data_IF_489135755181
#
_entry.id   IF_489135755181
#
_cell.length_a   1.000
_cell.length_b   1.000
_cell.length_c   1.000
_cell.angle_alpha   90.00
_cell.angle_beta   90.00
_cell.angle_gamma   90.00
#
_symmetry.space_group_name_H-M   'P 1'
#
loop_
_entity.id
_entity.type
_entity.pdbx_description
1 polymer ?
#
# COMPACT_ATOMS: atom_id res chain seq x y z
N UNK A 1 35.91 -22.86 -35.80
CA UNK A 1 35.02 -23.68 -35.12
C UNK A 1 33.30 -23.32 -35.38
N UNK A 2 32.62 -23.40 -36.03
CA UNK A 2 31.82 -23.22 -36.79
C UNK A 2 30.29 -23.61 -35.83
N UNK A 3 29.61 -22.22 -35.53
CA UNK A 3 28.31 -22.54 -34.92
C UNK A 3 27.39 -21.99 -35.66
N UNK A 4 26.78 -22.94 -36.42
CA UNK A 4 25.47 -23.43 -37.57
C UNK A 4 25.35 -24.45 -36.85
N UNK A 5 23.55 -24.39 -36.38
CA UNK A 5 22.84 -25.49 -36.52
C UNK A 5 22.25 -25.46 -35.05
N UNK A 6 21.51 -24.46 -34.90
CA UNK A 6 20.19 -24.23 -34.12
C UNK A 6 19.33 -23.49 -34.66
N UNK A 7 18.27 -24.11 -35.67
CA UNK A 7 16.80 -23.01 -36.00
C UNK A 7 16.16 -22.23 -35.31
N UNK A 8 16.40 -21.58 -35.07
CA UNK A 8 15.53 -20.11 -34.83
C UNK A 8 14.65 -19.71 -36.16
N UNK A 9 13.76 -20.47 -35.74
CA UNK A 9 12.17 -20.04 -36.96
C UNK A 9 12.39 -18.17 -37.07
N UNK A 10 12.57 -17.79 -38.30
CA UNK A 10 11.57 -16.57 -39.20
C UNK A 10 11.02 -16.07 -38.14
N UNK A 11 10.79 -14.84 -37.24
CA UNK A 11 10.02 -13.97 -37.11
C UNK A 11 11.09 -12.89 -36.61
N UNK A 12 10.77 -12.46 -37.43
CA UNK A 12 11.96 -10.30 -37.66
C UNK A 12 10.56 -9.72 -37.49
N UNK A 13 9.81 -9.03 -36.74
CA UNK A 13 9.56 -8.11 -36.33
C UNK A 13 10.03 -7.33 -37.10
N UNK A 14 9.52 -6.93 -38.83
CA UNK A 14 9.81 -5.73 -39.42
C UNK A 14 9.43 -4.29 -38.38
N UNK A 15 10.99 -3.61 -38.14
CA UNK A 15 10.89 -2.45 -36.96
C UNK A 15 10.28 -1.27 -38.53
N UNK A 16 8.95 -1.05 -38.56
CA UNK A 16 8.58 -0.58 -38.71
C UNK A 16 8.64 1.07 -38.35
N UNK A 17 9.47 2.29 -38.37
CA UNK A 17 9.27 3.20 -38.28
C UNK A 17 8.47 4.05 -38.52
N UNK A 18 7.25 3.51 -37.85
CA UNK A 18 6.33 5.28 -38.17
C UNK A 18 6.85 6.22 -38.25
N UNK A 19 6.47 7.34 -38.82
CA UNK A 19 6.90 8.87 -38.78
C UNK A 19 5.80 9.23 -37.40
N UNK A 20 6.44 10.13 -36.49
CA UNK A 20 5.58 10.62 -35.78
C UNK A 20 4.78 11.42 -36.48
N UNK A 21 3.34 10.57 -36.35
CA UNK A 21 2.15 11.56 -36.31
C UNK A 21 0.92 11.16 -35.33
N UNK A 22 0.32 11.79 -34.71
CA UNK A 22 -0.23 11.52 -33.23
C UNK A 22 -1.41 10.81 -34.15
N UNK A 23 -1.65 9.39 -34.03
CA UNK A 23 -2.59 9.23 -34.11
C UNK A 23 -4.31 9.78 -33.04
N UNK A 24 -4.92 10.36 -33.79
CA UNK A 24 -5.58 11.38 -32.93
C UNK A 24 -6.91 9.62 -33.11
N UNK A 25 -6.86 9.32 -32.39
CA UNK A 25 -8.00 8.19 -31.82
C UNK A 25 -9.36 9.24 -31.69
N UNK A 26 -10.01 9.23 -33.02
CA UNK A 26 -11.61 9.70 -32.88
C UNK A 26 -12.27 8.84 -32.06
N UNK A 27 -12.67 9.00 -30.54
CA UNK A 27 -13.42 9.08 -29.65
C UNK A 27 -15.12 8.99 -30.44
N UNK A 28 -15.44 7.72 -31.02
CA UNK A 28 -16.72 7.07 -31.36
C UNK A 28 -17.67 7.66 -29.69
N UNK A 29 -18.17 8.81 -29.93
CA UNK A 29 -19.55 9.27 -28.98
C UNK A 29 -20.10 7.96 -28.59
N UNK A 30 -20.28 6.87 -28.32
CA UNK A 30 -20.81 5.63 -27.47
C UNK A 30 -20.82 6.26 -26.06
N UNK A 31 -21.82 6.76 -25.33
CA UNK A 31 -21.42 7.09 -23.97
C UNK A 31 -21.36 5.44 -23.40
N UNK A 32 -20.30 4.38 -23.40
CA UNK A 32 -19.78 4.05 -22.42
C UNK A 32 -20.37 4.35 -21.04
N UNK A 33 -21.39 3.92 -20.48
CA UNK A 33 -21.35 3.98 -19.07
C UNK A 33 -20.24 4.20 -18.46
N UNK A 34 -19.63 4.52 -18.26
CA UNK A 34 -18.59 4.22 -17.21
C UNK A 34 -19.27 3.62 -15.71
N UNK A 35 -18.76 2.33 -15.76
CA UNK A 35 -18.97 1.27 -14.49
C UNK A 35 -18.36 2.37 -12.98
N UNK A 36 -18.80 3.26 -12.39
CA UNK A 36 -17.78 3.57 -11.21
C UNK A 36 -18.32 2.49 -10.24
N UNK A 37 -17.38 2.11 -9.48
CA UNK A 37 -17.55 1.94 -8.09
C UNK A 37 -18.28 2.89 -7.21
N UNK A 38 -17.99 3.87 -7.39
CA UNK A 38 -17.91 4.73 -6.26
C UNK A 38 -19.90 4.50 -5.82
N UNK A 39 -19.76 4.24 -4.41
CA UNK A 39 -20.62 3.68 -3.71
C UNK A 39 -20.89 3.07 -4.01
N UNK A 40 -20.92 1.72 -4.28
CA UNK A 40 -21.15 0.78 -5.22
C UNK A 40 -20.45 -0.73 -3.78
N UNK A 41 -19.85 -0.09 -3.19
CA UNK A 41 -19.46 -1.16 -2.25
C UNK A 41 -19.01 -0.25 -0.64
N UNK A 42 -19.14 -1.11 0.44
CA UNK A 42 -18.47 -0.43 1.87
C UNK A 42 -17.38 -1.99 2.89
N UNK A 43 -16.61 -0.70 3.45
CA UNK A 43 -15.65 -1.46 4.13
C UNK A 43 -17.05 -1.54 5.69
N UNK A 44 -17.22 -3.18 5.65
CA UNK A 44 -18.02 -3.27 6.77
C UNK A 44 -17.21 -4.04 8.15
N UNK A 45 -16.13 -4.28 7.37
CA UNK A 45 -14.89 -4.83 9.04
C UNK A 45 -13.84 -4.98 8.54
N UNK A 46 -13.17 -4.41 9.92
CA UNK A 46 -11.57 -4.24 10.16
C UNK A 46 -10.98 -4.79 11.15
N UNK A 47 -9.77 -5.54 11.05
CA UNK A 47 -8.95 -6.06 11.59
C UNK A 47 -7.20 -5.83 12.09
N UNK A 48 -6.44 -5.77 12.59
CA UNK A 48 -5.40 -4.99 12.81
C UNK A 48 -5.23 -7.03 13.83
N UNK A 49 -4.00 -8.01 13.38
CA UNK A 49 -3.73 -8.96 14.17
C UNK A 49 -2.63 -7.97 15.31
N UNK A 50 -3.13 -7.94 16.58
CA UNK A 50 -2.00 -7.58 17.72
C UNK A 50 -0.53 -7.64 17.50
N UNK A 51 -0.41 -9.08 17.28
CA UNK A 51 1.01 -9.84 17.51
C UNK A 51 1.92 -9.18 16.48
N UNK A 52 3.39 -8.79 16.83
CA UNK A 52 4.81 -8.17 16.46
C UNK A 52 5.85 -9.27 16.58
N UNK A 53 5.57 -10.37 16.77
CA UNK A 53 6.31 -11.50 17.01
C UNK A 53 6.03 -12.96 17.02
N UNK A 54 5.40 -13.66 16.24
CA UNK A 54 4.53 -14.63 16.15
C UNK A 54 5.23 -16.32 15.82
N UNK A 55 6.02 -16.21 16.80
CA UNK A 55 6.71 -17.39 17.04
C UNK A 55 5.91 -18.72 17.06
N UNK A 56 4.69 -18.67 18.38
CA UNK A 56 3.31 -19.99 18.21
C UNK A 56 2.64 -20.30 16.90
N UNK A 57 2.11 -19.69 16.09
CA UNK A 57 1.76 -19.02 15.03
C UNK A 57 2.35 -19.43 13.54
N UNK A 58 1.40 -20.19 12.74
CA UNK A 58 1.64 -20.93 11.57
C UNK A 58 1.13 -19.31 10.44
N UNK A 59 1.57 -19.35 9.48
CA UNK A 59 1.20 -17.91 8.79
C UNK A 59 -0.42 -17.99 8.81
N UNK A 60 -1.16 -19.41 8.13
CA UNK A 60 -2.34 -19.93 7.97
C UNK A 60 -3.43 -19.41 9.21
N UNK A 61 -2.68 -19.54 10.67
CA UNK A 61 -3.36 -19.21 11.53
C UNK A 61 -3.55 -17.72 11.93
N UNK A 62 -2.21 -17.23 11.46
CA UNK A 62 -2.41 -15.56 11.33
C UNK A 62 -3.59 -14.89 10.31
N UNK A 63 -3.42 -15.45 9.00
CA UNK A 63 -4.91 -15.48 8.03
C UNK A 63 -5.97 -15.72 8.87
N UNK A 64 -6.21 -16.58 9.45
CA UNK A 64 -7.53 -16.99 9.90
C UNK A 64 -8.11 -16.06 11.28
N UNK A 65 -7.19 -16.44 11.92
CA UNK A 65 -7.66 -15.29 13.29
C UNK A 65 -7.49 -13.69 12.64
N UNK A 66 -7.08 -13.22 11.64
CA UNK A 66 -7.64 -11.75 11.03
C UNK A 66 -8.63 -11.69 10.35
N UNK A 67 -9.27 -12.93 9.84
CA UNK A 67 -10.33 -13.10 9.28
C UNK A 67 -11.68 -12.72 10.28
N UNK A 68 -11.31 -14.17 10.54
CA UNK A 68 -12.60 -13.83 12.24
C UNK A 68 -12.38 -12.90 13.02
N UNK A 69 -11.46 -11.55 12.93
CA UNK A 69 -11.49 -11.08 13.42
C UNK A 69 -12.30 -9.54 12.78
N UNK A 70 -12.06 -9.14 11.60
CA UNK A 70 -12.60 -8.39 10.67
C UNK A 70 -14.57 -8.90 10.77
N UNK A 71 -14.35 -10.26 10.67
CA UNK A 71 -15.90 -10.71 10.98
C UNK A 71 -16.84 -10.70 11.44
N UNK A 72 -16.11 -10.68 12.90
CA UNK A 72 -16.36 -10.13 14.53
C UNK A 72 -16.89 -8.99 14.05
N UNK A 73 -15.86 -8.19 14.06
CA UNK A 73 -16.33 -6.51 13.32
C UNK A 73 -17.01 -5.78 12.78
N UNK A 74 -17.78 -6.47 11.53
CA UNK A 74 -18.24 -6.58 10.46
C UNK A 74 -19.89 -6.92 11.66
N UNK A 75 -20.07 -8.38 12.72
CA UNK A 75 -20.78 -8.49 12.83
C UNK A 75 -21.19 -9.74 11.73
N UNK A 76 -20.72 -10.21 11.23
CA UNK A 76 -20.49 -11.49 10.15
C UNK A 76 -20.08 -12.56 10.34
N UNK A 77 -20.14 -13.67 9.47
CA UNK A 77 -19.57 -14.93 9.77
C UNK A 77 -19.06 -15.76 8.46
N UNK A 78 -18.07 -16.63 8.97
CA UNK A 78 -16.76 -17.02 7.62
C UNK A 78 -18.45 -17.59 6.81
N UNK A 79 -19.53 -18.21 6.70
CA UNK A 79 -20.54 -18.58 5.72
C UNK A 79 -21.06 -17.32 5.20
N UNK A 80 -21.08 -16.42 5.38
CA UNK A 80 -21.65 -15.24 4.79
C UNK A 80 -20.77 -14.93 3.58
N UNK A 81 -19.03 -15.15 3.70
CA UNK A 81 -18.37 -14.80 2.96
C UNK A 81 -18.71 -15.36 1.00
N UNK A 82 -19.13 -15.06 0.67
CA UNK A 82 -18.91 -15.55 -0.92
C UNK A 82 -17.61 -14.80 -1.87
N UNK A 83 -16.95 -13.81 -1.64
CA UNK A 83 -15.29 -13.45 -2.22
C UNK A 83 -14.22 -13.40 -1.49
N UNK A 84 -12.74 -14.10 -1.65
CA UNK A 84 -11.57 -13.94 -0.96
C UNK A 84 -10.55 -13.29 -1.68
N UNK A 85 -9.85 -12.81 -0.94
CA UNK A 85 -9.02 -12.04 -1.84
C UNK A 85 -7.10 -12.17 -0.88
N UNK A 86 -6.34 -12.32 -1.73
CA UNK A 86 -5.29 -12.74 -0.67
C UNK A 86 -3.82 -12.10 -1.78
N UNK A 87 -2.39 -12.17 -1.30
CA UNK A 87 -1.85 -12.16 -2.35
C UNK A 87 -0.35 -13.07 -1.80
N UNK A 88 0.81 -12.64 -2.61
CA UNK A 88 1.25 -13.91 -2.32
C UNK A 88 2.42 -14.13 -0.71
N UNK A 89 1.60 -13.61 0.08
CA UNK A 89 1.50 -13.98 1.46
C UNK A 89 1.12 -15.38 2.01
N UNK A 90 0.13 -15.66 1.09
CA UNK A 90 -0.69 -16.96 1.33
C UNK A 90 -0.12 -18.63 1.06
N UNK A 91 -0.18 -19.34 1.94
CA UNK A 91 1.15 -20.11 2.05
C UNK A 91 0.17 -21.22 0.96
N UNK A 92 0.85 -22.65 0.50
CA UNK A 92 0.75 -23.44 -0.63
C UNK A 92 0.23 -22.85 -1.40
N UNK A 93 -0.67 -23.23 -2.00
CA UNK A 93 -1.40 -23.09 -3.11
C UNK A 93 -2.19 -21.60 -3.24
N UNK A 94 -1.64 -20.81 -1.84
CA UNK A 94 -1.73 -19.42 -2.37
C UNK A 94 -3.72 -19.45 -1.59
N UNK A 95 -4.21 -18.72 -2.37
CA UNK A 95 -6.12 -18.54 -1.71
C UNK A 95 -6.26 -20.01 -1.81
N UNK A 96 -6.23 -21.03 -2.78
CA UNK A 96 -7.00 -22.48 -2.91
C UNK A 96 -6.66 -22.98 -1.20
N UNK A 97 -5.45 -23.01 -0.94
CA UNK A 97 -5.18 -23.67 0.42
C UNK A 97 -5.60 -22.73 1.72
N UNK A 98 -6.16 -21.66 1.57
CA UNK A 98 -6.35 -20.99 2.54
C UNK A 98 -8.17 -20.64 2.66
N UNK A 99 -8.50 -20.71 0.94
CA UNK A 99 -9.85 -21.07 1.05
C UNK A 99 -10.54 -22.46 1.86
N UNK A 100 -9.96 -23.68 1.58
CA UNK A 100 -9.90 -24.78 2.53
C UNK A 100 -9.56 -25.03 3.55
N UNK A 101 -8.53 -24.31 4.06
CA UNK A 101 -8.35 -24.23 5.70
C UNK A 101 -9.53 -23.37 6.39
N UNK A 102 -9.63 -22.37 5.94
CA UNK A 102 -10.46 -21.79 6.90
C UNK A 102 -12.28 -22.21 6.36
N UNK A 103 -12.41 -23.02 5.86
CA UNK A 103 -13.69 -23.71 5.56
C UNK A 103 -14.88 -22.27 4.59
N UNK A 104 -14.54 -21.75 3.50
CA UNK A 104 -14.44 -20.84 3.06
C UNK A 104 -15.94 -21.30 1.93
N UNK A 105 -17.09 -21.01 1.56
CA UNK A 105 -17.59 -21.68 0.72
C UNK A 105 -17.87 -20.12 -1.32
N UNK A 106 -16.76 -19.86 -1.57
CA UNK A 106 -17.22 -19.00 -2.60
C UNK A 106 -17.86 -18.84 -4.20
N UNK A 107 -17.65 -17.50 -4.44
CA UNK A 107 -18.22 -17.36 -6.22
C UNK A 107 -17.41 -16.67 -6.60
N UNK A 108 -16.45 -16.05 -5.75
CA UNK A 108 -15.12 -14.89 -6.20
C UNK A 108 -14.02 -15.24 -5.40
N UNK A 109 -12.70 -14.88 -6.46
CA UNK A 109 -11.84 -15.11 -5.58
C UNK A 109 -10.60 -14.47 -6.16
N UNK A 110 -9.78 -13.76 -5.67
CA UNK A 110 -8.66 -12.85 -6.31
C UNK A 110 -7.26 -13.27 -5.86
N UNK A 111 -6.19 -13.21 -6.51
CA UNK A 111 -4.62 -13.62 -5.73
C UNK A 111 -3.74 -12.80 -6.13
N UNK A 112 -3.99 -11.52 -6.62
CA UNK A 112 -2.97 -10.01 -7.60
C UNK A 112 -2.13 -9.75 -6.34
N UNK A 113 -0.51 -9.65 -6.93
CA UNK A 113 0.52 -9.52 -6.20
C UNK A 113 1.62 -8.76 -6.55
N UNK A 114 1.71 -7.30 -5.81
CA UNK A 114 1.93 -5.96 -6.41
C UNK A 114 2.88 -5.90 -5.20
N UNK A 115 2.89 -6.55 -4.28
CA UNK A 115 3.50 -6.38 -2.67
C UNK A 115 2.62 -5.75 -2.18
N UNK A 116 3.56 -4.70 -1.26
CA UNK A 116 2.63 -3.49 -0.47
C UNK A 116 1.28 -3.11 -1.07
N UNK A 117 1.10 -2.98 -2.03
CA UNK A 117 -0.10 -2.52 -2.52
C UNK A 117 -0.88 -3.40 -3.01
N UNK A 118 -1.04 -4.28 -3.09
CA UNK A 118 -2.01 -5.44 -3.24
C UNK A 118 -3.06 -5.38 -2.87
N UNK A 119 -2.96 -5.31 -1.08
CA UNK A 119 -4.37 -4.97 0.22
C UNK A 119 -5.17 -3.93 -0.21
N UNK A 120 -4.48 -2.55 -0.94
CA UNK A 120 -5.00 -1.22 -1.57
C UNK A 120 -5.73 -1.81 -2.73
N UNK A 121 -4.97 -2.47 -3.37
CA UNK A 121 -5.42 -2.68 -4.99
C UNK A 121 -6.61 -3.44 -4.86
N UNK A 122 -7.02 -4.82 -3.69
CA UNK A 122 -7.66 -5.59 -3.82
C UNK A 122 -8.99 -5.27 -2.73
N UNK A 123 -9.05 -4.29 -2.32
CA UNK A 123 -10.58 -3.32 -2.22
C UNK A 123 -11.00 -2.40 -3.10
N UNK A 124 -10.49 -1.85 -4.13
CA UNK A 124 -10.71 -1.43 -5.57
C UNK A 124 -11.42 -2.77 -6.41
N UNK A 125 -10.62 -3.77 -6.56
CA UNK A 125 -11.11 -5.13 -6.93
C UNK A 125 -12.34 -5.73 -6.61
N UNK A 126 -12.29 -5.90 -5.20
CA UNK A 126 -13.88 -6.56 -4.24
C UNK A 126 -14.57 -5.53 -4.35
N UNK A 127 -14.46 -4.00 -4.78
CA UNK A 127 -15.73 -2.77 -5.14
C UNK A 127 -16.23 -3.32 -6.49
N UNK A 128 -15.10 -3.69 -7.28
CA UNK A 128 -15.28 -3.73 -8.89
C UNK A 128 -16.50 -5.26 -8.92
N UNK A 129 -15.91 -5.92 -8.19
CA UNK A 129 -16.45 -7.57 -8.03
C UNK A 129 -17.78 -7.59 -7.65
N UNK A 130 -17.78 -6.99 -6.58
CA UNK A 130 -19.69 -6.48 -6.06
C UNK A 130 -20.27 -5.41 -7.04
N UNK A 131 -19.75 -4.73 -7.87
CA UNK A 131 -20.61 -3.85 -8.50
C UNK A 131 -20.71 -4.83 -9.50
N UNK A 132 -20.41 -5.92 -10.05
CA UNK A 132 -20.69 -6.73 -10.98
C UNK A 132 -21.63 -7.92 -10.66
N UNK A 133 -21.81 -7.90 -9.33
CA UNK A 133 -22.54 -8.93 -9.10
C UNK A 133 -22.01 -10.10 -8.63
N UNK A 134 -20.30 -10.61 -8.75
CA UNK A 134 -19.74 -11.27 -8.65
C UNK A 134 -19.73 -11.95 -7.15
N UNK A 135 -19.89 -11.35 -6.25
CA UNK A 135 -19.90 -11.46 -4.84
C UNK A 135 -20.97 -9.92 -3.95
N UNK A 136 -21.21 -10.60 -2.87
CA UNK A 136 -21.81 -9.81 -1.93
C UNK A 136 -20.64 -8.98 -0.72
N UNK A 137 -19.62 -10.48 -0.10
CA UNK A 137 -18.87 -10.10 0.85
C UNK A 137 -18.09 -10.63 0.35
N UNK A 138 -16.85 -9.65 0.68
CA UNK A 138 -15.29 -9.97 0.08
C UNK A 138 -14.45 -9.74 1.37
N UNK A 139 -14.24 -10.39 1.92
CA UNK A 139 -12.54 -11.17 3.01
C UNK A 139 -11.50 -10.98 1.99
N UNK A 140 -10.87 -9.59 2.59
CA UNK A 140 -9.69 -9.52 2.37
C UNK A 140 -8.52 -9.67 3.06
N UNK A 141 -7.19 -10.76 3.06
CA UNK A 141 -6.22 -11.24 4.16
C UNK A 141 -5.32 -10.78 3.79
N UNK A 142 -4.12 -10.44 4.68
CA UNK A 142 -2.72 -10.24 5.28
C UNK A 142 -2.22 -11.07 6.27
N UNK A 143 -0.79 -11.77 5.74
CA UNK A 143 -0.47 -11.86 7.32
C UNK A 143 1.19 -12.32 6.68
N UNK A 144 1.95 -11.54 7.78
CA UNK A 144 3.52 -11.91 7.55
C UNK A 144 4.44 -12.42 8.84
N UNK A 145 5.33 -13.32 8.71
CA UNK A 145 5.85 -13.75 10.22
C UNK A 145 7.69 -13.27 9.73
N UNK A 146 7.95 -11.92 9.10
CA UNK A 146 9.56 -11.86 8.74
C UNK A 146 10.23 -12.16 9.92
N UNK A 147 9.69 -11.48 11.23
CA UNK A 147 10.88 -11.45 12.62
C UNK A 147 10.73 -12.61 13.12
N UNK A 148 9.70 -13.46 13.38
CA UNK A 148 9.86 -15.06 13.59
C UNK A 148 11.32 -15.66 12.66
N UNK A 149 10.99 -15.07 11.55
CA UNK A 149 11.85 -15.76 10.44
C UNK A 149 13.16 -15.40 10.43
N UNK A 150 13.17 -14.47 11.14
CA UNK A 150 14.64 -13.78 11.33
C UNK A 150 15.12 -12.86 11.04
N UNK A 151 14.41 -11.87 10.42
CA UNK A 151 14.60 -10.89 9.32
C UNK A 151 14.53 -9.60 10.47
N UNK A 152 15.66 -8.59 10.17
CA UNK A 152 15.79 -7.40 10.43
C UNK A 152 16.13 -6.37 9.58
N UNK A 153 15.67 -4.73 10.44
CA UNK A 153 15.55 -3.94 9.48
C UNK A 153 16.73 -3.68 8.53
N UNK A 154 17.03 -3.31 7.29
CA UNK A 154 18.16 -2.84 6.82
C UNK A 154 18.46 -4.08 5.98
N UNK A 155 18.84 -5.21 6.89
CA UNK A 155 19.40 -6.54 6.54
C UNK A 155 19.26 -7.69 5.53
N UNK A 156 17.64 -7.57 5.02
CA UNK A 156 16.76 -8.56 4.46
C UNK A 156 17.80 -8.17 2.83
N UNK A 157 18.61 -9.31 2.38
CA UNK A 157 18.91 -8.91 1.18
C UNK A 157 17.25 -9.43 -0.09
N UNK A 158 17.39 -8.72 -1.07
CA UNK A 158 16.28 -8.99 -1.84
C UNK A 158 16.67 -10.16 -2.88
N UNK A 159 15.60 -11.60 -2.24
CA UNK A 159 15.91 -12.48 -2.67
C UNK A 159 15.14 -12.99 -3.97
N UNK A 160 15.52 -13.17 -5.54
CA UNK A 160 14.72 -13.45 -6.38
C UNK A 160 15.52 -14.30 -6.79
N UNK A 161 13.69 -15.52 -6.98
CA UNK A 161 13.83 -17.10 -7.81
C UNK A 161 15.31 -16.87 -8.99
N UNK A 162 16.14 -17.64 -9.36
CA UNK A 162 16.98 -17.76 -9.90
C UNK A 162 16.64 -17.72 -11.64
N UNK A 163 15.01 -17.56 -11.60
CA UNK A 163 14.59 -17.35 -13.20
C UNK A 163 14.00 -15.84 -13.25
N UNK A 164 14.17 -14.70 -12.09
CA UNK A 164 14.04 -13.20 -12.69
C UNK A 164 14.67 -12.49 -13.86
N UNK A 165 14.34 -12.28 -14.76
CA UNK A 165 15.29 -11.46 -15.80
C UNK A 165 16.29 -10.41 -15.11
N UNK A 166 15.95 -9.97 -14.14
CA UNK A 166 16.77 -9.06 -13.35
C UNK A 166 17.88 -9.19 -12.70
N UNK A 167 18.19 -10.90 -12.46
CA UNK A 167 19.30 -11.48 -11.71
C UNK A 167 20.55 -11.51 -12.43
N UNK A 168 20.58 -11.28 -13.84
CA UNK A 168 21.84 -11.48 -14.50
C UNK A 168 22.26 -9.53 -14.43
N UNK A 169 21.56 -9.15 -13.91
CA UNK A 169 22.03 -7.33 -13.72
C UNK A 169 21.74 -7.01 -13.38
N UNK A 170 21.31 -7.19 -11.69
CA UNK A 170 21.33 -6.22 -10.50
C UNK A 170 22.02 -7.36 -9.67
N UNK A 171 21.69 -8.24 -9.68
CA UNK A 171 22.55 -9.08 -8.32
C UNK A 171 23.92 -9.36 -8.66
N UNK A 172 24.72 -8.82 -9.50
CA UNK A 172 26.15 -8.77 -8.89
C UNK A 172 26.31 -7.37 -8.54
N UNK A 173 25.62 -6.71 -7.78
CA UNK A 173 25.85 -5.68 -7.07
C UNK A 173 25.29 -5.98 -5.92
N UNK A 174 24.81 -6.53 -5.42
CA UNK A 174 24.46 -7.22 -4.05
C UNK A 174 23.19 -6.10 -3.76
N UNK A 175 21.81 -5.97 -4.37
CA UNK A 175 21.46 -4.73 -3.80
C UNK A 175 20.30 -5.31 -2.99
N UNK A 176 20.20 -4.30 -1.69
CA UNK A 176 19.22 -4.42 -0.97
C UNK A 176 18.05 -3.44 -0.96
N UNK A 177 17.01 -3.98 -0.49
CA UNK A 177 15.70 -3.30 -0.43
C UNK A 177 16.63 -1.81 -0.34
N UNK A 178 17.07 -1.24 0.86
CA UNK A 178 17.27 -0.48 1.23
C UNK A 178 18.17 0.59 0.24
N UNK A 179 19.04 -0.23 -0.17
CA UNK A 179 19.51 0.59 -1.25
C UNK A 179 18.86 0.96 -2.49
N UNK A 180 18.16 0.04 -2.93
CA UNK A 180 17.23 0.58 -3.89
C UNK A 180 16.01 2.20 -3.48
N UNK A 181 15.90 1.95 -2.20
CA UNK A 181 14.89 3.24 -1.48
C UNK A 181 15.75 4.53 -1.54
N UNK A 182 17.19 4.59 -0.83
CA UNK A 182 18.17 5.29 -0.89
C UNK A 182 18.54 6.12 -2.25
N UNK A 183 18.61 5.52 -3.70
CA UNK A 183 18.77 6.11 -5.22
C UNK A 183 18.05 6.96 -4.98
N UNK A 184 16.21 6.35 -4.87
CA UNK A 184 15.60 7.60 -4.93
C UNK A 184 15.71 8.45 -4.20
N UNK A 185 16.49 8.51 -3.01
CA UNK A 185 16.29 10.16 -2.04
C UNK A 185 17.65 10.41 -2.56
N UNK A 186 18.87 10.04 -2.87
CA UNK A 186 19.69 11.05 -3.06
C UNK A 186 19.64 11.55 -5.11
N UNK A 187 18.86 11.10 -5.71
CA UNK A 187 18.46 11.53 -6.39
C UNK A 187 17.23 12.76 -6.17
N UNK A 188 16.15 12.62 -5.14
CA UNK A 188 15.56 13.51 -4.76
C UNK A 188 16.12 14.74 -3.98
N UNK A 189 17.14 14.37 -3.48
CA UNK A 189 18.29 15.93 -2.33
C UNK A 189 19.21 16.33 -3.97
N UNK A 190 19.40 15.83 -4.74
CA UNK A 190 20.34 16.04 -5.75
C UNK A 190 19.43 17.09 -6.77
N UNK A 191 18.10 16.63 -6.97
CA UNK A 191 17.48 17.66 -7.88
C UNK A 191 16.42 18.56 -7.52
N UNK A 192 16.02 18.63 -6.13
CA UNK A 192 15.35 19.25 -5.27
C UNK A 192 15.49 19.77 -4.11
N UNK A 193 16.90 19.88 -3.78
CA UNK A 193 17.36 19.84 -2.50
C UNK A 193 16.65 19.63 -1.41
N UNK A 194 15.92 18.51 -1.50
CA UNK A 194 15.91 17.76 -0.01
C UNK A 194 17.10 17.63 1.10
N UNK A 195 16.32 17.56 2.32
CA UNK A 195 17.52 17.48 3.23
C UNK A 195 16.83 15.81 4.00
N UNK A 196 17.94 15.71 5.03
CA UNK A 196 17.77 14.50 5.93
C UNK A 196 17.21 14.86 6.98
N UNK A 197 16.70 15.87 7.33
CA UNK A 197 16.24 16.68 8.72
C UNK A 197 14.35 16.24 7.99
N UNK A 198 14.46 17.55 6.63
CA UNK A 198 13.05 17.33 6.34
C UNK A 198 12.70 15.77 6.16
N UNK A 199 13.10 14.74 5.55
CA UNK A 199 12.82 13.30 5.88
C UNK A 199 12.49 12.89 7.30
N UNK A 200 13.27 13.31 8.45
CA UNK A 200 13.16 13.08 9.67
C UNK A 200 11.56 13.57 10.20
N UNK A 201 11.65 14.52 9.55
CA UNK A 201 9.60 15.00 10.05
C UNK A 201 8.69 13.97 10.25
N UNK A 202 8.98 13.21 9.06
CA UNK A 202 7.90 12.38 8.53
C UNK A 202 8.03 10.74 9.48
N UNK A 203 9.19 10.89 10.32
CA UNK A 203 9.23 9.68 11.45
C UNK A 203 9.12 10.65 12.74
N UNK A 204 9.05 11.56 12.67
CA UNK A 204 8.78 11.87 14.18
C UNK A 204 7.35 12.44 13.81
N UNK A 205 6.25 12.56 13.01
CA UNK A 205 5.03 12.47 13.09
C UNK A 205 4.82 11.23 13.58
N UNK A 206 5.15 10.09 12.66
CA UNK A 206 4.92 8.58 12.91
C UNK A 206 5.11 8.18 14.16
N UNK A 207 6.28 9.02 15.26
CA UNK A 207 6.06 8.26 16.25
C UNK A 207 5.56 9.43 17.27
N UNK A 208 4.93 10.50 17.13
CA UNK A 208 3.83 11.38 17.87
C UNK A 208 2.47 10.37 18.14
N UNK A 209 2.21 9.54 16.92
CA UNK A 209 0.84 9.06 16.54
C UNK A 209 1.13 7.63 17.80
N UNK A 210 2.27 6.52 17.55
CA UNK A 210 2.67 5.47 18.18
C UNK A 210 2.23 5.49 19.35
N UNK A 211 3.21 6.55 20.58
CA UNK A 211 3.23 6.35 21.50
C UNK A 211 1.73 5.98 22.29
N UNK A 212 0.49 6.27 21.29
CA UNK A 212 -0.83 5.91 21.79
C UNK A 212 -1.63 4.76 21.22
N UNK A 213 -0.80 4.12 20.42
CA UNK A 213 -1.06 2.32 20.31
C UNK A 213 0.07 1.56 21.07
N UNK A 214 -0.83 0.99 21.68
CA UNK A 214 -0.40 -0.15 22.50
C UNK A 214 0.06 -1.08 21.86
N UNK A 215 0.18 -1.56 20.70
CA UNK A 215 0.66 -2.62 19.73
C UNK A 215 1.92 -2.11 19.16
N UNK A 216 2.28 -0.86 18.86
CA UNK A 216 3.59 -0.49 18.18
C UNK A 216 4.23 -0.80 19.21
N UNK A 217 5.61 -1.14 17.54
CA UNK A 217 6.56 -1.55 18.03
C UNK A 217 7.34 -0.79 18.60
N UNK A 218 7.70 0.49 18.17
CA UNK A 218 8.41 1.74 18.51
C UNK A 218 7.56 3.08 19.06
N UNK A 219 7.19 3.09 20.65
CA UNK A 219 6.36 3.67 21.06
C UNK A 219 6.60 5.08 22.05
N UNK A 220 8.35 5.36 21.57
CA UNK A 220 8.95 6.70 21.64
C UNK A 220 9.00 7.58 20.96
N UNK A 221 8.44 8.60 21.11
CA UNK A 221 8.48 10.29 20.41
C UNK A 221 10.02 10.11 20.33
N UNK A 222 10.10 11.32 18.82
CA UNK A 222 11.43 10.97 18.31
C UNK A 222 11.60 12.27 18.06
N UNK A 223 12.98 13.07 17.86
CA UNK A 223 13.05 14.42 17.14
C UNK A 223 14.09 13.80 15.98
N UNK A 224 14.06 15.38 15.42
CA UNK A 224 14.99 15.51 14.23
C UNK A 224 16.25 15.07 14.17
N UNK A 225 16.95 15.31 15.18
CA UNK A 225 18.28 15.12 15.59
C UNK A 225 18.62 13.93 15.81
N UNK A 226 17.26 13.08 16.33
CA UNK A 226 17.70 11.39 16.91
C UNK A 226 17.44 11.04 15.65
N UNK A 227 16.98 11.43 14.82
CA UNK A 227 16.17 10.05 13.42
C UNK A 227 17.69 10.48 12.71
N UNK A 228 18.32 11.71 12.32
CA UNK A 228 19.29 11.70 11.71
C UNK A 228 20.98 11.46 12.22
N UNK A 229 21.05 11.43 13.25
CA UNK A 229 21.83 11.07 13.89
C UNK A 229 21.93 9.30 14.14
N UNK A 230 20.66 9.06 13.81
CA UNK A 230 20.58 6.96 14.16
C UNK A 230 21.45 6.68 13.43
N UNK A 231 21.75 5.20 13.17
CA UNK A 231 22.87 4.50 12.50
C UNK A 231 22.62 4.89 10.97
N UNK A 232 23.42 5.17 10.06
CA UNK A 232 23.46 5.21 8.55
C UNK A 232 23.06 3.86 8.38
N UNK A 233 21.75 3.38 7.32
CA UNK A 233 22.06 1.97 6.56
C UNK A 233 22.59 2.27 5.09
N UNK A 234 21.88 2.95 4.42
CA UNK A 234 22.22 3.19 3.08
C UNK A 234 22.04 4.35 2.69
N UNK A 235 23.18 5.40 2.40
CA UNK A 235 23.35 6.67 2.68
C UNK A 235 22.25 7.49 1.60
N UNK A 236 21.31 8.10 1.97
CA UNK A 236 21.14 8.81 2.81
C UNK A 236 20.52 8.82 3.74
N UNK A 237 19.94 7.63 3.64
CA UNK A 237 18.68 6.94 5.02
C UNK A 237 19.41 5.66 6.05
N UNK A 238 19.06 6.85 7.32
CA UNK A 238 19.24 6.04 9.10
C UNK A 238 18.16 4.73 8.94
N UNK A 239 18.77 4.23 10.25
CA UNK A 239 17.92 3.63 10.78
C UNK A 239 16.71 3.74 10.94
N UNK A 240 15.81 5.26 11.60
CA UNK A 240 15.18 5.77 11.72
C UNK A 240 14.30 6.17 10.38
N UNK A 241 14.87 6.26 9.16
CA UNK A 241 14.50 6.25 8.18
C UNK A 241 13.41 4.99 7.50
N UNK A 242 13.93 4.21 7.97
CA UNK A 242 13.65 2.45 7.74
C UNK A 242 11.84 2.18 8.65
N UNK A 243 11.24 1.05 7.39
CA UNK A 243 10.32 0.97 8.21
C UNK A 243 10.87 -0.25 9.42
N UNK A 244 9.99 -0.71 10.55
CA UNK A 244 10.12 -1.94 11.48
C UNK A 244 10.02 -2.86 10.73
N UNK A 245 10.46 -4.09 11.13
CA UNK A 245 10.07 -5.55 10.64
C UNK A 245 9.25 -5.38 11.35
N UNK A 246 7.99 -5.99 11.28
CA UNK A 246 7.20 -6.73 12.49
C UNK A 246 6.34 -8.46 11.81
N UNK A 247 5.79 -9.14 12.62
CA UNK A 247 5.17 -10.27 12.17
C UNK A 247 3.75 -9.26 12.38
N UNK A 248 2.61 -10.54 12.28
CA UNK A 248 1.32 -9.56 12.49
C UNK A 248 0.65 -10.28 11.13
N UNK A 249 -0.68 -9.14 10.58
CA UNK A 249 -1.46 -9.56 9.57
C UNK A 249 -2.90 -8.81 9.97
N UNK A 250 -4.00 -9.07 9.18
CA UNK A 250 -5.07 -7.85 9.46
C UNK A 250 -5.89 -8.83 8.07
N UNK A 251 -7.25 -8.14 8.46
CA UNK A 251 -8.37 -8.70 7.25
C UNK A 251 -9.50 -6.90 7.38
N UNK A 252 -9.89 -7.20 5.80
CA UNK A 252 -10.84 -6.39 5.87
C UNK A 252 -12.17 -6.89 5.16
N UNK A 253 -13.49 -6.69 5.67
CA UNK A 253 -14.69 -7.07 4.90
C UNK A 253 -15.53 -5.81 3.76
N UNK A 254 -15.30 -6.23 2.87
CA UNK A 254 -16.06 -5.23 1.92
C UNK A 254 -17.32 -5.85 1.51
N UNK A 255 -18.51 -5.44 1.78
CA UNK A 255 -19.98 -5.87 1.39
C UNK A 255 -20.29 -4.67 0.25
N UNK A 256 -21.59 -5.63 -0.06
CA UNK A 256 -22.36 -4.85 -0.89
C UNK A 256 -23.24 -3.51 0.01
N UNK A 257 -23.89 -2.63 -0.96
CA UNK A 257 -24.73 -1.65 -0.36
C UNK A 257 -26.04 -2.47 0.55
N UNK A 258 -26.70 -3.59 -0.01
CA UNK A 258 -27.78 -3.98 0.66
C UNK A 258 -26.80 -4.92 1.79
N UNK A 259 -25.87 -5.27 2.16
CA UNK A 259 -25.51 -6.23 2.95
C UNK A 259 -25.05 -5.04 4.51
N UNK A 260 -24.30 -3.87 3.73
CA UNK A 260 -23.91 -2.29 4.71
C UNK A 260 -24.93 -2.35 5.37
N UNK A 261 -26.15 -1.68 5.11
CA UNK A 261 -27.31 -1.05 5.14
C UNK A 261 -28.04 -2.23 6.42
N UNK A 262 -27.79 -3.51 6.28
CA UNK A 262 -28.58 -4.43 7.72
C UNK A 262 -27.47 -4.75 8.38
N UNK A 263 -26.34 -4.06 8.54
CA UNK A 263 -25.11 -3.95 9.75
C UNK A 263 -25.23 -3.09 10.54
N UNK A 264 -24.60 -2.66 12.08
CA UNK A 264 -24.66 -2.02 12.85
C UNK A 264 -23.88 -1.02 12.90
N UNK A 265 -22.72 -1.85 12.15
CA UNK A 265 -21.67 -0.57 12.39
C UNK A 265 -21.66 0.92 11.67
N UNK A 266 -20.80 1.75 11.88
CA UNK A 266 -20.72 2.92 10.99
C UNK A 266 -19.96 2.90 9.96
N UNK A 267 -20.96 2.85 8.74
CA UNK A 267 -20.54 3.00 7.15
C UNK A 267 -19.95 3.35 6.61
N UNK A 268 -18.39 3.06 5.90
CA UNK A 268 -17.22 3.37 5.32
C UNK A 268 -17.48 3.31 3.58
N UNK A 269 -17.85 4.28 3.21
CA UNK A 269 -18.42 3.73 1.68
C UNK A 269 -16.96 3.98 0.91
N UNK A 270 -16.59 3.12 -0.40
CA UNK A 270 -15.82 3.48 -1.05
C UNK A 270 -16.09 4.30 -2.23
N UNK A 271 -15.35 4.98 -2.53
CA UNK A 271 -15.49 6.55 -3.48
C UNK A 271 -14.80 6.24 -4.54
N UNK A 272 -13.65 5.77 -4.63
CA UNK A 272 -12.92 5.44 -5.83
C UNK A 272 -12.05 4.39 -5.61
N UNK A 273 -11.38 4.18 -6.59
CA UNK A 273 -10.12 3.36 -6.90
C UNK A 273 -8.87 3.76 -7.73
N UNK A 274 -7.78 3.72 -7.88
CA UNK A 274 -7.19 3.73 -9.06
C UNK A 274 -5.61 2.82 -8.91
N UNK A 275 -5.39 2.10 -9.67
CA UNK A 275 -3.87 0.97 -9.51
C UNK A 275 -2.72 1.76 -11.17
N UNK A 276 -1.79 1.71 -10.57
CA UNK A 276 -0.31 1.89 -11.43
C UNK A 276 0.85 0.92 -11.56
N UNK A 277 1.22 0.73 -12.55
CA UNK A 277 2.89 0.32 -12.68
C UNK A 277 3.48 1.04 -12.41
N UNK A 278 4.51 1.48 -12.10
CA UNK A 278 5.78 2.33 -12.60
C UNK A 278 6.05 1.88 -13.43
N UNK A 279 6.45 1.63 -14.54
CA UNK A 279 7.60 1.20 -16.19
C UNK A 279 8.79 1.88 -16.05
N UNK A 280 9.63 1.51 -16.64
CA UNK A 280 10.75 2.18 -16.97
C UNK A 280 10.94 2.84 -18.26
N UNK A 281 9.23 3.15 -18.93
CA UNK A 281 9.63 4.06 -19.81
C UNK A 281 10.45 3.79 -21.21
N UNK A 282 10.60 2.62 -21.79
CA UNK A 282 12.11 2.20 -22.64
C UNK A 282 13.64 2.53 -22.08
N UNK A 283 13.47 2.01 -20.80
CA UNK A 283 14.75 2.26 -20.37
C UNK A 283 15.11 3.44 -19.71
N UNK A 284 13.97 4.33 -19.79
CA UNK A 284 14.47 5.52 -18.86
C UNK A 284 13.83 5.35 -17.37
N UNK A 285 14.90 5.66 -16.49
CA UNK A 285 13.92 5.28 -15.30
C UNK A 285 14.12 6.47 -14.48
N UNK A 286 13.52 7.45 -13.87
CA UNK A 286 12.56 8.26 -13.22
C UNK A 286 12.73 8.50 -11.96
N UNK A 287 13.71 8.36 -11.00
CA UNK A 287 13.76 8.00 -9.44
C UNK A 287 12.95 8.83 -8.50
N UNK A 288 12.96 9.95 -8.87
CA UNK A 288 11.76 11.01 -8.59
C UNK A 288 10.53 10.79 -8.07
N UNK A 289 9.86 9.50 -8.72
CA UNK A 289 8.22 9.76 -8.78
C UNK A 289 8.37 8.04 -8.28
N UNK A 290 7.29 7.82 -8.03
CA UNK A 290 6.08 6.61 -7.86
C UNK A 290 4.92 6.58 -8.29
N UNK A 291 4.34 5.17 -8.78
CA UNK A 291 3.30 4.73 -9.56
C UNK A 291 1.99 5.56 -8.91
N UNK A 292 2.44 6.27 -7.80
CA UNK A 292 0.99 7.16 -6.69
C UNK A 292 0.76 8.10 -7.90
N UNK A 293 1.68 8.48 -8.96
CA UNK A 293 1.62 9.76 -10.21
C UNK A 293 0.31 9.27 -11.32
N UNK A 294 0.02 7.85 -10.65
CA UNK A 294 -1.06 6.95 -11.97
C UNK A 294 -2.24 6.82 -11.51
N UNK A 295 -1.81 6.18 -10.13
CA UNK A 295 -2.72 5.26 -9.42
C UNK A 295 -4.09 6.74 -8.64
N UNK A 296 -3.05 7.44 -8.07
CA UNK A 296 -3.95 8.71 -7.34
C UNK A 296 -5.07 9.71 -8.49
N UNK A 297 -4.40 10.12 -9.44
CA UNK A 297 -5.67 10.82 -10.12
C UNK A 297 -6.79 10.21 -10.75
N UNK A 298 -6.72 8.77 -10.98
CA UNK A 298 -7.75 7.79 -11.59
C UNK A 298 -8.52 7.59 -10.04
N UNK A 299 -8.28 7.53 -8.86
CA UNK A 299 -8.76 7.72 -7.68
C UNK A 299 -9.93 8.76 -7.45
N UNK A 300 -8.85 9.83 -7.22
CA UNK A 300 -10.00 11.44 -7.30
C UNK A 300 -10.19 11.42 -8.16
N UNK A 301 -10.47 10.99 -9.90
CA UNK A 301 -11.56 11.11 -10.68
C UNK A 301 -12.74 10.64 -10.32
N UNK A 302 -12.56 9.49 -9.96
CA UNK A 302 -13.65 8.43 -9.71
C UNK A 302 -14.31 8.87 -8.70
N UNK A 303 -13.74 8.72 -7.61
CA UNK A 303 -14.59 9.75 -6.28
C UNK A 303 -15.21 11.10 -6.83
N UNK A 304 -14.86 11.84 -7.56
CA UNK A 304 -15.06 12.98 -7.75
C UNK A 304 -14.38 14.28 -7.06
N UNK A 305 -13.47 14.11 -5.91
CA UNK A 305 -12.62 14.48 -5.18
C UNK A 305 -11.65 15.24 -5.56
N UNK A 306 -10.76 16.14 -4.70
CA UNK A 306 -9.59 16.43 -5.09
C UNK A 306 -8.48 16.42 -4.02
N UNK A 307 -7.01 16.22 -3.75
CA UNK A 307 -6.23 15.90 -2.80
C UNK A 307 -6.66 16.78 -2.03
N UNK A 308 -6.86 18.27 -2.26
CA UNK A 308 -7.52 18.81 -1.35
C UNK A 308 -8.32 18.38 -0.32
N UNK A 309 -9.19 17.88 -0.47
CA UNK A 309 -10.34 17.70 0.36
C UNK A 309 -10.32 16.75 1.40
N UNK A 310 -8.99 16.39 1.41
CA UNK A 310 -9.41 14.78 2.32
C UNK A 310 -8.67 15.53 3.73
N UNK A 311 -9.43 14.80 4.90
CA UNK A 311 -9.09 14.87 6.28
C UNK A 311 -7.72 14.19 6.39
N UNK A 312 -7.83 13.17 5.95
CA UNK A 312 -6.78 12.31 6.46
C UNK A 312 -6.10 11.16 5.46
N UNK A 313 -5.25 11.11 5.35
CA UNK A 313 -3.99 10.28 4.32
C UNK A 313 -3.24 9.34 5.38
N UNK A 314 -3.58 7.86 4.42
CA UNK A 314 -2.90 6.62 5.31
C UNK A 314 -1.93 6.36 4.32
N UNK A 315 -0.98 6.41 4.20
CA UNK A 315 0.10 6.44 3.27
C UNK A 315 1.51 5.49 3.50
N UNK A 316 1.30 4.73 2.37
CA UNK A 316 2.69 3.76 2.94
C UNK A 316 4.06 4.48 3.20
N UNK A 317 4.61 3.84 4.28
CA UNK A 317 5.77 4.63 4.99
C UNK A 317 6.91 3.41 5.03
N UNK A 318 7.08 2.57 4.07
CA UNK A 318 8.79 1.68 4.52
C UNK A 318 9.55 2.42 4.61
N UNK A 319 10.02 3.45 4.28
CA UNK A 319 11.22 4.86 3.92
C UNK A 319 10.16 5.94 4.39
N UNK A 320 11.10 6.50 5.05
CA UNK A 320 10.41 8.26 4.97
C UNK A 320 10.18 8.94 3.66
N UNK A 321 11.87 8.55 2.47
CA UNK A 321 11.49 9.24 1.15
C UNK A 321 10.39 8.60 0.71
N UNK A 322 10.11 7.12 0.83
CA UNK A 322 8.67 6.72 0.04
C UNK A 322 7.33 7.83 0.24
N UNK A 323 7.24 7.96 1.87
CA UNK A 323 6.23 8.97 1.84
C UNK A 323 6.11 10.14 1.21
N UNK A 324 7.08 10.93 1.43
CA UNK A 324 7.73 12.05 0.72
C UNK A 324 7.36 11.93 -0.37
N UNK A 325 8.03 11.12 -1.79
CA UNK A 325 7.69 10.98 -3.10
C UNK A 325 6.08 11.06 -3.36
N UNK A 326 5.37 10.55 -2.35
CA UNK A 326 3.66 9.74 -2.64
C UNK A 326 2.88 11.27 -2.63
N UNK A 327 3.28 11.70 -1.59
CA UNK A 327 2.52 13.19 -1.09
C UNK A 327 2.83 13.96 -2.17
N UNK A 328 3.85 14.33 -3.18
CA UNK A 328 3.97 14.78 -4.01
C UNK A 328 3.12 14.26 -5.33
N UNK A 329 3.39 13.14 -5.71
CA UNK A 329 2.64 12.12 -6.94
C UNK A 329 1.36 12.40 -6.77
N UNK A 330 0.47 12.41 -5.84
CA UNK A 330 -0.51 11.95 -5.56
C UNK A 330 -1.45 13.49 -5.32
N UNK A 331 -0.57 14.38 -5.42
CA UNK A 331 -0.93 16.10 -5.59
C UNK A 331 -0.90 16.98 -4.14
N UNK A 332 -0.55 16.04 -3.22
CA UNK A 332 -1.07 17.00 -2.08
C UNK A 332 0.45 18.03 -1.78
N UNK A 333 0.75 18.24 -2.25
CA UNK A 333 2.30 19.50 -2.61
C UNK A 333 2.88 19.50 -4.52
N UNK A 334 3.34 20.35 -5.17
CA UNK A 334 4.21 20.33 -5.85
C UNK A 334 5.51 19.25 -6.00
N UNK A 335 5.32 18.89 -6.98
CA UNK A 335 6.83 18.00 -7.26
C UNK A 335 8.49 19.02 -6.81
N UNK A 336 9.35 17.99 -5.91
CA UNK A 336 10.56 19.07 -5.26
C UNK A 336 9.76 19.71 -4.02
N UNK A 337 8.76 19.89 -3.61
CA UNK A 337 7.86 21.02 -2.21
C UNK A 337 7.79 19.56 -1.21
N UNK A 338 7.93 18.59 -1.45
CA UNK A 338 7.44 17.63 -0.58
C UNK A 338 8.31 17.78 1.05
N UNK A 339 9.40 17.85 0.82
CA UNK A 339 10.09 18.21 2.18
C UNK A 339 10.18 19.39 2.89
N UNK A 340 9.71 20.57 2.19
CA UNK A 340 8.91 21.46 3.13
C UNK A 340 7.99 21.23 3.78
N UNK A 341 6.79 20.52 2.68
CA UNK A 341 5.23 20.36 2.85
C UNK A 341 5.20 19.09 4.33
N UNK A 342 6.49 18.67 4.58
CA UNK A 342 6.24 17.34 6.09
C UNK A 342 7.05 17.88 6.76
N UNK A 343 7.23 19.00 6.91
CA UNK A 343 8.61 19.93 8.07
C UNK A 343 7.72 20.52 8.63
N UNK A 344 7.75 20.64 10.23
CA UNK A 344 7.34 21.43 11.40
C UNK A 344 5.94 20.52 11.75
N UNK A 345 5.86 19.53 11.30
CA UNK A 345 5.03 18.84 12.19
C UNK A 345 3.55 19.11 11.15
N UNK A 346 4.02 18.90 9.93
CA UNK A 346 2.57 19.46 9.14
C UNK A 346 1.61 17.98 8.84
N UNK A 347 2.47 16.56 9.35
CA UNK A 347 1.56 15.81 9.24
C UNK A 347 1.49 15.19 10.43
N UNK A 348 1.36 15.81 11.82
CA UNK A 348 0.92 15.43 13.40
C UNK A 348 -0.43 15.66 13.48
N UNK A 349 -1.38 14.47 13.37
CA UNK A 349 -3.06 14.94 14.01
C UNK A 349 -2.47 16.37 15.56
N UNK A 350 -3.45 16.91 15.05
CA UNK A 350 -4.16 18.11 15.95
C UNK A 350 -3.15 19.40 15.93
N UNK A 351 -2.02 19.03 14.68
CA UNK A 351 -1.23 20.17 14.73
C UNK A 351 -0.84 20.39 13.24
N UNK A 352 -1.08 19.99 12.13
CA UNK A 352 -0.13 19.41 11.04
C UNK A 352 -1.96 20.16 10.08
N UNK A 353 -1.62 19.98 9.19
CA UNK A 353 -2.95 20.26 7.94
C UNK A 353 -3.36 19.10 7.48
N UNK A 354 -2.51 18.00 7.27
CA UNK A 354 -2.71 16.46 6.70
C UNK A 354 -2.09 15.56 7.77
N UNK A 355 -2.75 14.87 8.73
CA UNK A 355 -2.58 14.11 9.73
C UNK A 355 -2.28 12.86 8.86
N UNK A 356 -1.52 11.87 9.15
CA UNK A 356 -0.89 10.87 8.35
C UNK A 356 -0.81 9.55 9.27
N UNK A 357 -1.22 8.44 8.78
CA UNK A 357 -0.70 7.17 9.57
C UNK A 357 -0.58 7.49 11.14
N UNK A 358 -2.18 7.60 11.60
CA UNK A 358 -2.11 7.98 12.92
C UNK A 358 -2.06 6.70 14.11
N UNK A 359 -1.95 5.44 13.33
CA UNK A 359 -1.34 4.15 14.01
C UNK A 359 -0.01 3.85 14.29
N UNK A 360 0.84 5.14 14.01
CA UNK A 360 2.42 4.74 13.81
C UNK A 360 2.86 4.26 12.31
N UNK A 361 1.97 3.77 11.75
CA UNK A 361 2.43 3.25 10.39
C UNK A 361 3.15 2.14 10.21
N UNK A 362 3.84 1.92 9.23
CA UNK A 362 5.58 1.24 8.89
C UNK A 362 6.71 1.43 9.44
N UNK A 363 6.70 2.77 9.77
CA UNK A 363 7.87 3.55 10.50
C UNK A 363 7.52 2.47 11.71
N UNK A 364 6.60 3.08 12.81
CA UNK A 364 6.61 2.74 14.16
C UNK A 364 5.51 1.74 14.71
N UNK A 365 4.74 1.78 14.30
CA UNK A 365 3.46 0.46 14.23
C UNK A 365 3.96 -1.03 14.07
N UNK A 366 4.34 -1.48 12.64
CA UNK A 366 4.17 -2.95 12.00
C UNK A 366 4.17 -2.71 10.31
N UNK A 367 5.30 -3.91 9.82
CA UNK A 367 5.11 -3.85 8.61
C UNK A 367 5.71 -5.13 8.37
N UNK A 368 4.54 -5.80 8.42
CA UNK A 368 4.63 -7.31 7.96
C UNK A 368 5.04 -8.26 6.69
N UNK A 369 6.28 -8.40 6.95
CA UNK A 369 7.03 -8.23 5.43
C UNK A 369 7.05 -6.71 4.43
N UNK A 370 6.95 -6.86 2.81
CA UNK A 370 6.28 -5.51 1.77
C UNK A 370 5.08 -6.02 2.14
N UNK A 371 4.42 -5.91 2.95
CA UNK A 371 2.97 -6.36 3.11
C UNK A 371 1.93 -4.76 3.83
N UNK A 372 2.61 -3.95 4.26
CA UNK A 372 2.06 -2.78 5.07
C UNK A 372 0.70 -2.38 4.29
N UNK A 373 0.39 -2.49 3.02
CA UNK A 373 -0.46 -1.52 2.87
C UNK A 373 -2.29 -1.78 3.15
N UNK A 374 -2.50 -3.03 3.84
CA UNK A 374 -3.38 -3.21 4.48
C UNK A 374 -4.14 -2.33 5.60
N UNK A 375 -3.10 -2.70 6.54
CA UNK A 375 -2.81 -1.48 7.74
C UNK A 375 -3.18 0.29 7.13
N UNK A 376 -2.79 0.45 6.14
CA UNK A 376 -3.42 2.13 5.70
C UNK A 376 -4.80 1.96 5.78
N UNK A 377 -5.25 1.20 5.06
CA UNK A 377 -7.23 0.98 4.98
C UNK A 377 -7.72 0.75 6.60
N UNK A 378 -6.52 0.11 7.08
CA UNK A 378 -7.95 -0.05 8.45
C UNK A 378 -7.49 1.12 9.23
N UNK A 379 -6.67 1.73 9.17
CA UNK A 379 -6.37 3.08 10.29
C UNK A 379 -7.40 4.02 9.32
N UNK A 380 -7.47 4.52 7.96
CA UNK A 380 -8.07 5.34 7.54
C UNK A 380 -9.26 4.64 7.74
N UNK A 381 -10.12 3.63 7.81
CA UNK A 381 -11.63 3.05 8.18
C UNK A 381 -11.81 3.54 9.98
N UNK A 382 -10.88 3.61 10.12
CA UNK A 382 -10.92 3.93 12.09
C UNK A 382 -11.43 5.43 11.85
N UNK A 383 -10.70 5.83 11.94
CA UNK A 383 -10.33 7.51 11.72
C UNK A 383 -11.83 8.03 11.06
N UNK A 384 -12.33 7.37 9.90
CA UNK A 384 -13.50 7.61 9.28
C UNK A 384 -14.84 7.06 10.35
N UNK A 385 -14.75 6.06 10.76
CA UNK A 385 -15.76 5.89 11.89
C UNK A 385 -15.59 6.86 13.29
N UNK A 386 -14.15 7.24 13.45
CA UNK A 386 -14.51 7.93 15.15
C UNK A 386 -14.08 7.05 15.89
N UNK A 387 -12.95 6.30 15.55
CA UNK A 387 -12.44 4.58 16.39
C UNK A 387 -10.92 5.05 16.44
N UNK A 388 -10.62 5.71 15.78
CA UNK A 388 -9.35 5.83 16.68
C UNK A 388 -8.82 6.64 17.74
N UNK A 389 -7.22 6.32 18.33
CA UNK A 389 -7.53 7.02 19.52
C UNK A 389 -7.58 8.07 19.74
N UNK A 390 -7.93 8.66 21.12
CA UNK A 390 -8.96 10.27 21.36
C UNK A 390 -7.78 10.92 20.72
N UNK A 391 -6.66 10.50 21.04
CA UNK A 391 -5.01 11.73 21.22
C UNK A 391 -4.92 12.06 19.39
N UNK A 392 -5.24 11.27 18.53
CA UNK A 392 -4.72 10.90 17.38
C UNK A 392 -6.44 11.37 16.72
N UNK A 393 -7.18 10.94 17.22
CA UNK A 393 -8.36 11.12 16.21
C UNK A 393 -8.04 12.30 15.33
N UNK A 394 -8.56 12.31 14.21
CA UNK A 394 -8.92 13.64 13.15
C UNK A 394 -10.06 14.20 13.20
N UNK A 395 -10.57 15.37 13.67
CA UNK A 395 -11.67 16.11 14.11
C UNK A 395 -13.07 15.75 12.73
N UNK A 396 -13.96 15.59 12.68
CA UNK A 396 -14.98 15.51 11.36
C UNK A 396 -14.23 15.50 10.39
N UNK A 397 -13.76 13.60 10.53
CA UNK A 397 -12.95 12.96 9.65
C UNK A 397 -14.14 12.03 8.51
N UNK A 398 -14.40 12.95 7.58
CA UNK A 398 -15.36 12.55 6.84
C UNK A 398 -14.76 11.65 5.37
N UNK A 399 -13.68 12.42 5.20
CA UNK A 399 -13.34 12.20 3.65
C UNK A 399 -11.53 11.79 4.08
N UNK A 400 -11.38 10.46 3.75
CA UNK A 400 -9.84 9.82 4.05
C UNK A 400 -9.46 9.09 2.52
N UNK A 401 -7.34 9.27 2.21
CA UNK A 401 -7.28 7.90 1.28
C UNK A 401 -6.37 7.32 2.28
N UNK A 402 -6.16 5.82 1.53
CA UNK A 402 -5.49 5.11 1.45
C UNK A 402 -4.70 4.63 0.40
N UNK A 403 -3.53 4.71 1.10
CA UNK A 403 -2.71 3.99 -0.59
C UNK A 403 -1.14 3.41 -0.11
N UNK A 404 -0.93 2.41 -1.03
CA UNK A 404 -0.19 1.35 -0.88
C UNK A 404 0.52 1.47 -1.78
N UNK A 405 2.31 0.78 -1.97
CA UNK A 405 2.80 0.83 -2.97
C UNK A 405 3.55 -0.77 -2.18
N UNK A 406 4.26 -1.26 -3.66
CA UNK A 406 4.96 -2.44 -3.62
C UNK A 406 6.05 -2.58 -4.62
N UNK A 407 7.01 -3.49 -4.62
CA UNK A 407 8.24 -3.52 -5.39
C UNK A 407 9.47 -3.03 -4.78
N UNK A 408 9.64 -1.86 -5.86
CA UNK A 408 11.33 -1.17 -5.48
C UNK A 408 11.13 -0.03 -5.95
N UNK A 409 10.87 0.99 -5.41
CA UNK A 409 10.78 2.76 -5.70
C UNK A 409 11.27 3.34 -6.93
N UNK A 410 12.20 2.88 -7.56
CA UNK A 410 12.56 2.89 -8.84
C UNK A 410 12.64 2.55 -9.73
N UNK A 411 12.16 1.06 -9.67
CA UNK A 411 11.42 -0.08 -11.31
C UNK A 411 10.56 -0.75 -10.31
N UNK A 412 9.57 -1.61 -11.28
CA UNK A 412 8.86 -2.78 -11.02
C UNK A 412 8.14 -2.45 -9.43
N UNK A 413 7.33 -1.58 -9.71
CA UNK A 413 6.99 -0.71 -8.55
C UNK A 413 5.64 -0.39 -8.82
N UNK A 414 4.84 -1.20 -8.01
CA UNK A 414 2.84 -1.03 -7.82
C UNK A 414 2.76 0.26 -6.97
N UNK A 415 1.73 0.43 -7.27
CA UNK A 415 1.13 1.56 -6.43
C UNK A 415 -0.66 1.45 -6.72
N UNK A 416 -1.27 1.59 -5.58
CA UNK A 416 -2.24 1.30 -5.48
C UNK A 416 -3.44 2.42 -4.51
N UNK A 417 -4.42 3.19 -4.89
CA UNK A 417 -5.14 4.35 -4.04
C UNK A 417 -6.26 3.84 -3.99
N UNK A 418 -7.11 4.09 -2.92
CA UNK A 418 -8.33 4.07 -2.68
C UNK A 418 -9.03 5.36 -1.56
N UNK A 419 -10.07 5.81 -1.98
CA UNK A 419 -11.00 6.83 -1.57
C UNK A 419 -12.31 7.06 -0.27
N UNK A 420 -11.94 6.53 0.70
CA UNK A 420 -13.45 6.99 1.25
C UNK A 420 -13.90 7.54 2.10
N UNK A 421 -15.55 7.44 2.28
CA UNK A 421 -16.16 8.19 2.81
C UNK A 421 -16.79 7.69 4.30
N UNK A 422 -16.91 8.52 5.32
CA UNK A 422 -18.18 7.98 6.22
C UNK A 422 -19.39 8.42 5.86
N UNK A 423 -20.45 7.27 5.74
CA UNK A 423 -21.56 8.00 5.56
C UNK A 423 -22.79 8.48 6.58
#
# INVERSE_FOLDING_TARGET
>A
MQLSEYGFSKYHPRLVIVPRGVVAYKKKKGVVKSMSINGKAYIAGVYEHPTRKAVDKSLAQLHAESALGALADAGLTKDDVDGYFCAGDAPGLGPLSLVDYMGLNLKHMDATETGGSSYVLHVGHAAEAIAMGKCSVALITLAGRPRAEGMATGTAPRNYGSSAPDVAFEFPFGPTVVNMYAMCAQRHMYEYGTTSEQLAWIKVAASHHAQYNEHAMLRNVVTVDEVVNSPMISDPLHRLDCCVISDGGGAIIVTSPEVAKSLKRPLVKVLGAGEAPKHQMGGKIDLTYSGARWSGPLAFEEARVKPSDMKYASIYDSFTITVLMQLEDLGFCEKGEGGKFVSDGNLISGTGKLPFNTDGGGLCNNHPANRGGLTKVIEAVRQLRGEAHPKVQVPNCDLALAHGTGGSLGTRHGSATVIMERE
#
